data_IF_602409353873
#
_entry.id   IF_602409353873
#
_cell.length_a   1.000
_cell.length_b   1.000
_cell.length_c   1.000
_cell.angle_alpha   90.00
_cell.angle_beta   90.00
_cell.angle_gamma   90.00
#
_symmetry.space_group_name_H-M   'P 1'
#
loop_
_entity.id
_entity.type
_entity.pdbx_description
1 polymer ?
#
# COMPACT_ATOMS: atom_id res chain seq x y z
N UNK A 1 -31.40 7.25 -1.65
CA UNK A 1 -32.68 8.08 -1.57
C UNK A 1 -33.10 8.98 -2.91
N UNK A 2 -34.17 9.87 -3.15
CA UNK A 2 -34.59 10.32 -4.07
C UNK A 2 -33.04 11.37 -4.14
N UNK A 3 -32.31 11.43 -5.56
CA UNK A 3 -31.20 12.72 -5.63
C UNK A 3 -30.45 12.09 -4.81
N UNK A 4 -29.79 10.91 -4.53
CA UNK A 4 -28.46 10.96 -4.19
C UNK A 4 -28.47 9.20 -3.50
N UNK A 5 -26.85 9.13 -2.88
CA UNK A 5 -26.79 8.23 -1.97
C UNK A 5 -26.29 8.08 -0.45
N UNK A 6 -26.58 6.96 -0.12
CA UNK A 6 -25.84 7.29 1.17
C UNK A 6 -24.89 6.04 1.54
N UNK A 7 -24.04 6.40 2.14
CA UNK A 7 -22.79 5.98 2.90
C UNK A 7 -22.98 5.06 3.62
N UNK A 8 -22.53 3.77 4.22
CA UNK A 8 -21.99 3.38 5.62
C UNK A 8 -21.50 2.21 5.84
N UNK A 9 -20.30 2.34 6.92
CA UNK A 9 -19.37 1.46 7.24
C UNK A 9 -18.46 1.97 7.09
N UNK A 10 -16.98 1.54 6.73
CA UNK A 10 -16.07 1.63 7.34
C UNK A 10 -14.33 1.52 5.86
N UNK A 11 -13.37 2.61 5.71
CA UNK A 11 -12.50 2.59 4.55
C UNK A 11 -11.58 2.76 5.95
N UNK A 12 -10.77 1.71 5.59
CA UNK A 12 -9.65 1.32 7.52
C UNK A 12 -8.32 1.81 6.87
N UNK A 13 -7.99 2.56 5.19
CA UNK A 13 -6.57 2.51 5.29
C UNK A 13 -6.80 3.71 4.18
N UNK A 14 -6.90 5.13 4.61
CA UNK A 14 -7.23 6.51 3.79
C UNK A 14 -6.17 7.11 4.16
N UNK A 15 -4.87 7.17 2.94
CA UNK A 15 -3.67 8.01 2.96
C UNK A 15 -4.24 9.10 2.67
N UNK A 16 -3.05 9.92 3.46
CA UNK A 16 -3.42 11.61 3.11
C UNK A 16 -4.60 12.69 3.97
N UNK A 17 -4.43 11.89 4.75
CA UNK A 17 -5.38 12.74 5.84
C UNK A 17 -4.34 14.40 6.24
N UNK A 18 -5.58 15.19 6.69
CA UNK A 18 -5.03 16.80 6.59
C UNK A 18 -3.84 17.05 5.63
N UNK A 19 -3.50 16.49 4.29
CA UNK A 19 -3.03 16.71 3.24
C UNK A 19 -3.86 17.48 1.89
N UNK A 20 -5.26 16.67 1.66
CA UNK A 20 -5.73 16.84 0.57
C UNK A 20 -7.39 17.07 1.10
N UNK A 21 -7.46 18.08 0.05
CA UNK A 21 -9.53 18.16 0.27
C UNK A 21 -10.56 17.66 -0.22
N UNK A 22 -10.35 16.36 -0.87
CA UNK A 22 -11.22 15.57 -1.53
C UNK A 22 -10.47 14.01 -1.87
N UNK A 23 -11.43 13.36 -1.22
CA UNK A 23 -11.74 11.80 -1.26
C UNK A 23 -12.60 11.15 -2.94
N UNK A 24 -11.74 10.67 -3.29
CA UNK A 24 -12.13 9.58 -4.15
C UNK A 24 -12.96 8.19 -3.84
N UNK A 25 -14.06 8.29 -3.08
CA UNK A 25 -14.53 7.16 -2.32
C UNK A 25 -15.51 6.01 -3.59
N UNK A 26 -15.39 4.63 -3.04
CA UNK A 26 -15.82 4.01 -3.83
C UNK A 26 -16.58 3.37 -2.29
N UNK A 27 -18.02 3.32 -2.75
CA UNK A 27 -18.52 2.49 -2.26
C UNK A 27 -18.96 1.30 -2.46
N UNK A 28 -20.07 -0.07 -2.09
CA UNK A 28 -20.38 -1.30 -2.67
C UNK A 28 -22.10 -1.44 -2.39
N UNK A 29 -22.77 -1.49 -3.02
CA UNK A 29 -24.36 -1.42 -2.74
C UNK A 29 -24.76 -3.23 -2.48
N UNK A 30 -25.66 -3.78 -2.05
CA UNK A 30 -26.13 -4.66 -2.23
C UNK A 30 -26.21 -5.61 -3.50
N UNK A 31 -26.42 -5.16 -4.78
CA UNK A 31 -26.85 -5.62 -5.92
C UNK A 31 -25.23 -5.93 -6.47
N UNK A 32 -24.31 -5.39 -5.75
CA UNK A 32 -23.24 -5.71 -6.33
C UNK A 32 -22.71 -4.42 -7.22
N UNK A 33 -22.98 -3.11 -7.25
CA UNK A 33 -22.88 -2.29 -7.85
C UNK A 33 -21.71 -0.79 -7.06
N UNK A 34 -20.56 -0.87 -7.74
CA UNK A 34 -19.68 -0.23 -7.21
C UNK A 34 -20.26 1.62 -7.26
N UNK A 35 -20.31 2.08 -6.79
CA UNK A 35 -20.40 3.76 -6.92
C UNK A 35 -19.37 4.99 -6.24
N UNK A 36 -18.73 5.26 -7.18
CA UNK A 36 -17.49 6.57 -6.95
C UNK A 36 -18.01 8.06 -6.90
N UNK A 37 -17.56 8.11 -6.04
CA UNK A 37 -17.55 9.36 -5.62
C UNK A 37 -16.83 10.76 -4.86
N UNK A 38 -16.70 12.08 -4.86
CA UNK A 38 -16.09 12.90 -4.49
C UNK A 38 -16.56 13.16 -3.37
N UNK A 39 -16.32 12.99 -2.26
CA UNK A 39 -16.89 13.41 -1.19
C UNK A 39 -15.53 14.40 -0.35
N UNK A 40 -15.96 15.40 0.57
CA UNK A 40 -14.75 16.65 1.10
C UNK A 40 -13.75 16.24 1.77
N UNK A 41 -13.03 15.82 2.11
CA UNK A 41 -12.10 15.22 2.85
C UNK A 41 -11.47 16.08 4.86
N UNK A 42 -13.33 15.76 5.16
CA UNK A 42 -13.42 17.14 6.06
C UNK A 42 -14.54 16.18 7.62
N UNK A 43 -13.83 15.85 8.49
CA UNK A 43 -14.72 15.63 9.93
C UNK A 43 -16.04 15.63 10.12
N UNK A 44 -17.36 14.87 10.51
CA UNK A 44 -18.39 15.72 10.62
C UNK A 44 -19.64 14.66 9.93
N UNK A 45 -20.38 15.37 9.97
CA UNK A 45 -22.10 15.02 8.99
C UNK A 45 -21.85 13.40 8.65
N UNK A 46 -21.56 12.69 9.75
CA UNK A 46 -21.45 11.21 9.70
C UNK A 46 -20.26 10.58 9.19
N UNK A 47 -19.24 11.52 8.73
CA UNK A 47 -17.60 11.28 8.98
C UNK A 47 -17.06 10.76 10.50
N UNK A 48 -16.60 10.50 10.53
CA UNK A 48 -15.77 10.22 11.77
C UNK A 48 -14.06 9.44 11.33
N UNK A 49 -13.42 9.99 11.45
CA UNK A 49 -11.95 9.88 11.40
C UNK A 49 -10.72 9.68 12.61
N UNK A 50 -10.53 8.79 12.34
CA UNK A 50 -9.52 7.58 13.41
C UNK A 50 -8.02 7.66 12.70
N UNK A 51 -6.82 8.30 13.18
CA UNK A 51 -5.59 8.43 12.83
C UNK A 51 -4.90 6.81 13.61
N UNK A 52 -4.38 6.16 12.28
CA UNK A 52 -3.59 5.10 12.23
C UNK A 52 -1.91 5.37 12.83
N UNK A 53 -1.66 4.74 14.18
CA UNK A 53 -0.23 4.74 14.19
C UNK A 53 0.29 3.60 13.64
N UNK A 54 0.95 4.34 12.74
CA UNK A 54 1.76 3.14 11.76
C UNK A 54 3.11 2.97 11.95
N UNK A 55 4.09 1.67 11.83
CA UNK A 55 5.52 1.90 12.44
C UNK A 55 5.97 2.26 11.12
N UNK A 56 5.76 2.81 10.55
CA UNK A 56 6.26 2.88 9.01
C UNK A 56 5.35 3.92 8.49
N UNK A 57 6.16 4.78 7.35
CA UNK A 57 5.14 6.04 6.48
C UNK A 57 4.11 6.82 7.17
N UNK A 58 4.75 7.27 8.82
CA UNK A 58 3.62 7.98 9.12
C UNK A 58 3.31 9.21 8.51
N UNK A 59 4.30 9.99 8.29
CA UNK A 59 3.76 11.14 7.09
C UNK A 59 2.77 11.31 6.23
N UNK A 60 2.41 9.53 5.61
CA UNK A 60 1.24 9.86 5.18
C UNK A 60 -0.73 10.05 5.77
N UNK A 61 -0.33 10.58 6.99
CA UNK A 61 -1.00 10.21 7.52
C UNK A 61 -2.48 9.55 7.27
N UNK A 62 -2.15 8.70 7.35
CA UNK A 62 -3.32 7.45 7.26
C UNK A 62 -4.26 7.47 8.27
N UNK A 63 -5.55 7.60 7.80
CA UNK A 63 -6.82 6.91 8.84
C UNK A 63 -7.91 5.83 8.54
N UNK A 64 -8.41 5.79 9.70
CA UNK A 64 -9.88 4.94 9.11
C UNK A 64 -10.72 5.91 8.92
N UNK A 65 -11.88 5.86 7.95
CA UNK A 65 -12.98 6.41 8.28
C UNK A 65 -14.06 5.62 8.17
N UNK A 66 -15.13 6.26 9.13
CA UNK A 66 -16.29 5.86 9.34
C UNK A 66 -17.22 6.17 8.81
N UNK A 67 -18.14 5.87 8.30
CA UNK A 67 -19.24 6.45 7.72
C UNK A 67 -20.91 5.97 8.68
N UNK A 68 -21.40 6.52 8.68
CA UNK A 68 -22.70 6.85 9.62
C UNK A 68 -23.83 7.49 9.33
N UNK A 69 -24.12 6.93 8.08
CA UNK A 69 -25.75 7.60 7.09
C UNK A 69 -25.29 9.00 6.51
N UNK A 70 -23.94 9.02 6.00
CA UNK A 70 -23.08 9.87 4.98
C UNK A 70 -23.66 10.24 3.96
N UNK A 71 -24.62 11.20 3.33
CA UNK A 71 -25.38 11.45 2.11
C UNK A 71 -24.17 12.16 1.15
N UNK A 72 -24.47 11.41 -0.12
CA UNK A 72 -23.57 11.74 -1.55
C UNK A 72 -24.82 12.43 -2.50
N UNK A 73 -24.88 13.53 -3.08
CA UNK A 73 -25.71 14.02 -3.89
C UNK A 73 -25.52 13.27 -4.71
N UNK A 74 -26.12 13.03 -6.35
CA UNK A 74 -25.81 12.75 -7.30
C UNK A 74 -25.25 13.33 -8.59
N UNK A 75 -24.54 14.71 -8.10
CA UNK A 75 -24.00 15.03 -8.98
C UNK A 75 -22.07 14.81 -8.20
N UNK A 76 -21.98 14.95 -7.50
CA UNK A 76 -20.85 14.08 -6.79
C UNK A 76 -20.23 13.26 -7.29
N UNK A 77 -21.58 11.58 -7.75
CA UNK A 77 -21.30 10.53 -8.68
C UNK A 77 -20.17 10.98 -9.83
N UNK A 78 -18.93 10.52 -9.86
CA UNK A 78 -17.94 10.21 -11.12
C UNK A 78 -18.13 8.95 -11.31
N UNK A 79 -18.50 8.07 -11.29
CA UNK A 79 -18.82 6.53 -12.22
C UNK A 79 -19.56 5.64 -10.93
N UNK A 80 -20.65 4.80 -12.08
CA UNK A 80 -21.22 3.48 -11.24
C UNK A 80 -21.05 2.17 -12.12
N UNK A 81 -20.78 1.40 -12.46
CA UNK A 81 -20.36 0.28 -12.65
C UNK A 81 -20.69 -1.08 -11.69
N UNK A 82 -20.50 -2.65 -12.49
CA UNK A 82 -20.51 -3.50 -11.77
C UNK A 82 -19.32 -3.72 -11.09
N UNK A 83 -19.09 -4.34 -9.48
CA UNK A 83 -17.94 -4.48 -8.85
C UNK A 83 -16.76 -5.88 -9.77
N UNK A 84 -17.59 -6.45 -10.38
CA UNK A 84 -16.84 -7.40 -11.21
C UNK A 84 -15.72 -6.92 -12.27
N UNK A 85 -15.97 -5.52 -13.01
CA UNK A 85 -15.41 -4.88 -14.06
C UNK A 85 -14.41 -4.36 -12.88
N UNK A 86 -14.37 -3.90 -11.70
CA UNK A 86 -13.14 -2.99 -10.84
C UNK A 86 -12.48 -4.17 -10.27
N UNK A 87 -12.69 -5.59 -9.67
CA UNK A 87 -11.99 -5.94 -9.91
C UNK A 87 -11.01 -6.67 -10.72
N UNK A 88 -11.45 -6.90 -12.39
CA UNK A 88 -10.58 -6.71 -13.24
C UNK A 88 -9.25 -6.05 -12.84
N UNK A 89 -9.64 -4.79 -13.42
CA UNK A 89 -8.91 -3.23 -13.13
C UNK A 89 -8.10 -3.41 -12.23
N UNK A 90 -8.54 -3.33 -11.07
CA UNK A 90 -7.47 -3.10 -9.64
C UNK A 90 -6.36 -4.42 -9.67
N UNK A 91 -6.37 -5.13 -10.07
CA UNK A 91 -5.24 -6.29 -10.50
C UNK A 91 -4.26 -5.87 -11.36
N UNK A 92 -4.50 -5.05 -12.05
CA UNK A 92 -3.25 -4.47 -12.90
C UNK A 92 -2.64 -3.08 -12.42
N UNK A 93 -2.94 -2.84 -11.27
CA UNK A 93 -1.89 -1.79 -10.49
C UNK A 93 -1.22 -2.65 -9.94
N UNK A 94 -0.57 -3.75 -10.27
CA UNK A 94 0.68 -4.56 -8.83
C UNK A 94 1.88 -4.26 -9.25
N UNK A 95 2.40 -3.55 -10.43
CA UNK A 95 3.13 -3.44 -11.24
C UNK A 95 4.53 -1.73 -10.31
N UNK A 96 3.15 -1.05 -9.81
CA UNK A 96 3.88 0.08 -8.96
C UNK A 96 4.49 0.06 -8.08
N UNK A 97 3.05 -0.65 -7.13
CA UNK A 97 3.43 -1.27 -5.68
C UNK A 97 4.45 -2.29 -5.55
N UNK A 98 5.09 -2.47 -6.22
CA UNK A 98 6.14 -3.18 -6.47
C UNK A 98 7.38 -2.96 -6.23
N UNK A 99 7.68 -1.73 -7.27
CA UNK A 99 8.75 -0.81 -7.34
C UNK A 99 9.24 -0.08 -5.92
N UNK A 100 8.46 0.20 -5.09
CA UNK A 100 8.54 0.63 -3.56
C UNK A 100 9.60 -0.35 -2.84
N UNK A 101 9.77 -1.26 -2.68
CA UNK A 101 10.71 -2.33 -2.62
C UNK A 101 11.97 -2.19 -3.13
N UNK A 102 12.18 -2.00 -4.49
CA UNK A 102 13.25 -1.22 -5.07
C UNK A 102 14.22 -0.02 -3.99
N UNK A 103 13.20 0.88 -3.82
CA UNK A 103 14.07 1.96 -3.15
C UNK A 103 14.39 1.66 -1.61
N UNK A 104 13.67 0.68 -0.60
CA UNK A 104 14.31 0.67 0.24
C UNK A 104 15.84 -0.43 -0.18
N UNK A 105 15.24 -1.42 -0.74
CA UNK A 105 16.41 -2.20 -1.13
C UNK A 105 17.77 -1.32 -1.54
N UNK A 106 17.41 -0.60 -2.50
CA UNK A 106 18.66 0.04 -2.93
C UNK A 106 19.17 1.07 -2.23
N UNK A 107 18.97 1.72 -0.88
CA UNK A 107 19.11 2.20 0.18
C UNK A 107 20.26 1.81 0.92
N UNK A 108 19.42 0.60 1.36
CA UNK A 108 20.40 -0.15 1.95
C UNK A 108 21.40 -0.69 1.09
N UNK A 109 21.74 -1.10 -0.26
CA UNK A 109 22.79 -1.67 -1.01
C UNK A 109 23.72 -0.68 -0.74
N UNK A 110 23.39 0.91 -1.10
CA UNK A 110 23.99 2.16 -1.22
C UNK A 110 24.86 2.05 -0.02
N UNK A 111 23.92 1.67 1.44
CA UNK A 111 24.97 2.39 2.72
C UNK A 111 26.29 1.42 2.94
N UNK A 112 25.48 -0.30 2.21
CA UNK A 112 25.99 -1.65 2.62
C UNK A 112 27.68 -1.78 1.46
N UNK A 113 27.31 -0.87 0.23
CA UNK A 113 28.38 -0.91 -0.63
C UNK A 113 28.24 -2.23 -1.29
N UNK A 114 27.02 -2.86 -1.10
CA UNK A 114 27.15 -4.65 -1.16
C UNK A 114 26.55 -4.99 -2.89
N UNK A 115 27.88 -5.74 -3.27
CA UNK A 115 27.82 -6.21 -5.09
C UNK A 115 26.73 -7.36 -4.79
N UNK A 116 26.93 -8.17 -4.10
CA UNK A 116 25.69 -9.12 -4.18
C UNK A 116 24.48 -8.45 -3.90
N UNK A 117 23.88 -7.98 -2.94
CA UNK A 117 22.46 -7.05 -2.93
C UNK A 117 22.40 -6.42 -4.21
N UNK A 118 23.46 -5.64 -4.81
CA UNK A 118 23.32 -4.93 -6.14
C UNK A 118 22.63 -5.44 -7.33
N UNK A 119 23.53 -6.82 -7.26
CA UNK A 119 22.81 -7.93 -8.16
C UNK A 119 21.64 -8.28 -7.96
N UNK A 120 21.41 -8.92 -6.84
CA UNK A 120 19.52 -9.07 -6.73
C UNK A 120 18.93 -8.46 -6.99
N UNK A 121 18.89 -6.44 -6.51
CA UNK A 121 18.08 -5.04 -6.72
C UNK A 121 18.16 -5.44 -8.49
N UNK A 122 19.15 -5.59 -9.02
CA UNK A 122 18.96 -5.44 -10.26
C UNK A 122 18.19 -6.54 -11.09
N UNK A 123 17.94 -7.91 -10.41
CA UNK A 123 17.12 -8.59 -10.71
C UNK A 123 15.96 -8.36 -10.41
N UNK A 124 15.87 -7.80 -9.60
CA UNK A 124 14.21 -7.59 -8.75
C UNK A 124 13.81 -6.83 -9.81
N UNK A 125 14.61 -5.70 -9.94
CA UNK A 125 13.84 -4.65 -11.14
C UNK A 125 13.50 -4.89 -12.47
N UNK A 126 14.87 -6.04 -13.22
CA UNK A 126 14.35 -6.41 -14.29
C UNK A 126 13.04 -7.61 -14.33
N UNK A 127 12.99 -8.39 -13.19
CA UNK A 127 11.51 -8.69 -12.78
C UNK A 127 10.30 -8.44 -12.99
N UNK A 128 10.76 -7.30 -12.54
CA UNK A 128 9.28 -6.64 -12.16
C UNK A 128 8.86 -5.60 -13.60
N UNK A 129 10.17 -5.24 -14.23
CA UNK A 129 9.95 -5.06 -15.55
C UNK A 129 9.38 -5.38 -16.86
N UNK A 130 9.95 -6.54 -16.39
CA UNK A 130 9.35 -7.86 -17.55
C UNK A 130 8.31 -8.43 -17.22
N UNK A 131 7.94 -8.31 -15.98
CA UNK A 131 6.40 -9.09 -15.31
C UNK A 131 5.18 -9.02 -15.92
N UNK A 132 4.51 -9.88 -16.41
CA UNK A 132 3.56 -10.58 -16.92
C UNK A 132 2.16 -10.33 -15.90
N UNK A 133 1.00 -10.05 -16.35
CA UNK A 133 -0.06 -10.43 -15.13
C UNK A 133 0.55 -11.16 -14.02
N UNK A 134 0.74 -12.86 -14.78
CA UNK A 134 0.89 -14.38 -14.40
C UNK A 134 2.39 -13.99 -13.56
N UNK A 135 3.48 -13.64 -13.55
CA UNK A 135 4.20 -13.56 -13.31
C UNK A 135 4.81 -12.26 -12.21
N UNK A 136 3.89 -11.24 -12.06
CA UNK A 136 4.35 -10.08 -11.61
C UNK A 136 4.39 -10.37 -9.77
N UNK A 137 3.12 -11.23 -9.26
CA UNK A 137 3.21 -11.55 -8.17
C UNK A 137 4.32 -11.97 -7.13
N UNK A 138 5.02 -13.32 -7.88
CA UNK A 138 6.58 -13.84 -8.17
C UNK A 138 7.36 -12.50 -7.68
N UNK A 139 7.54 -11.44 -9.07
CA UNK A 139 8.14 -10.75 -9.03
C UNK A 139 8.25 -9.66 -7.88
N UNK A 140 7.24 -8.80 -7.12
CA UNK A 140 6.68 -8.59 -6.36
C UNK A 140 6.95 -9.19 -5.10
N UNK A 141 6.88 -10.26 -5.11
CA UNK A 141 7.09 -11.11 -3.41
C UNK A 141 8.93 -10.91 -3.56
N UNK A 142 9.26 -11.19 -4.46
CA UNK A 142 10.87 -11.45 -4.95
C UNK A 142 11.51 -9.65 -4.06
N UNK A 143 10.99 -8.78 -4.93
CA UNK A 143 11.63 -7.30 -4.69
C UNK A 143 10.84 -6.98 -2.76
N UNK A 144 10.16 -8.16 -2.29
CA UNK A 144 9.78 -7.04 -1.15
C UNK A 144 10.97 -8.32 0.12
N UNK A 145 11.18 -9.32 -0.16
CA UNK A 145 11.71 -10.11 0.56
C UNK A 145 13.12 -9.51 0.37
N UNK A 146 13.80 -8.77 -0.82
CA UNK A 146 14.95 -8.15 -1.07
C UNK A 146 15.35 -7.00 -0.12
N UNK A 147 14.04 -6.21 -0.20
CA UNK A 147 14.09 -5.20 0.73
C UNK A 147 14.11 -5.38 2.70
N UNK A 148 13.68 -6.60 3.08
CA UNK A 148 13.68 -7.00 3.91
C UNK A 148 15.14 -7.87 4.44
N UNK A 149 15.40 -8.77 3.64
CA UNK A 149 16.85 -8.86 3.56
C UNK A 149 17.55 -7.93 3.75
N UNK A 150 17.80 -6.87 2.74
CA UNK A 150 19.17 -5.83 2.54
C UNK A 150 19.07 -4.46 3.97
N UNK A 151 17.55 -4.94 4.23
CA UNK A 151 17.52 -3.93 5.67
C UNK A 151 17.77 -4.53 7.26
N UNK A 152 17.87 -5.98 6.78
CA UNK A 152 18.45 -6.86 8.00
C UNK A 152 19.78 -6.81 8.04
N UNK A 153 20.13 -6.76 7.23
CA UNK A 153 21.80 -6.92 6.44
C UNK A 153 22.35 -5.64 6.60
N UNK A 154 21.64 -4.30 6.48
CA UNK A 154 22.10 -2.96 7.23
C UNK A 154 22.26 -3.03 9.13
N UNK A 155 21.35 -3.48 9.03
CA UNK A 155 20.74 -3.40 10.75
C UNK A 155 21.97 -4.06 11.58
N UNK A 156 22.30 -5.42 10.90
CA UNK A 156 23.75 -6.30 11.54
C UNK A 156 25.11 -5.48 11.58
N UNK A 157 25.09 -5.19 9.97
CA UNK A 157 26.58 -4.34 10.02
C UNK A 157 26.14 -2.95 10.77
N UNK A 158 25.40 -2.25 11.16
CA UNK A 158 25.42 -1.05 11.94
C UNK A 158 25.64 -1.41 13.47
N UNK A 159 25.17 -2.69 13.73
CA UNK A 159 25.30 -2.87 14.99
C UNK A 159 23.97 -2.23 15.81
N UNK A 160 24.66 -2.10 17.42
CA UNK A 160 23.61 -1.72 18.27
C UNK A 160 22.86 -0.47 17.78
N UNK A 161 23.56 0.72 17.09
CA UNK A 161 23.05 1.83 16.43
C UNK A 161 21.73 1.64 15.44
N UNK A 162 21.26 0.68 15.01
CA UNK A 162 20.53 0.35 14.44
C UNK A 162 18.88 0.18 14.77
N UNK A 163 19.34 0.23 16.34
CA UNK A 163 17.84 0.34 17.30
C UNK A 163 17.13 1.93 17.24
N UNK A 164 17.95 2.37 17.13
CA UNK A 164 18.47 3.95 17.64
C UNK A 164 17.34 4.47 16.60
N UNK A 165 16.29 5.59 16.81
CA UNK A 165 15.50 6.12 16.07
C UNK A 165 15.68 6.88 15.54
N UNK A 166 15.60 7.12 13.71
CA UNK A 166 16.89 8.47 12.96
C UNK A 166 17.57 7.79 12.22
N UNK A 167 18.06 6.92 12.72
CA UNK A 167 19.01 5.87 12.24
C UNK A 167 18.24 5.59 10.62
N UNK A 168 19.56 5.32 9.92
CA UNK A 168 19.12 4.53 8.27
C UNK A 168 18.26 2.97 8.42
N UNK A 169 18.77 2.16 9.13
CA UNK A 169 18.83 0.96 9.64
C UNK A 169 17.37 0.74 10.33
N UNK A 170 17.18 1.21 11.29
CA UNK A 170 16.14 1.58 12.25
C UNK A 170 14.62 1.95 11.27
N UNK A 171 14.95 3.16 10.14
CA UNK A 171 13.93 3.84 9.53
C UNK A 171 13.49 2.64 8.04
N UNK A 172 14.84 1.96 7.60
CA UNK A 172 14.53 1.13 6.00
C UNK A 172 13.70 -0.18 7.00
N UNK A 173 14.54 -0.87 8.10
CA UNK A 173 13.95 -1.96 8.88
C UNK A 173 12.52 -1.94 8.66
N UNK A 174 11.87 -1.10 9.29
CA UNK A 174 10.03 -0.50 9.23
C UNK A 174 9.77 -0.80 8.03
N UNK A 175 10.04 0.16 7.40
CA UNK A 175 9.63 0.47 5.45
C UNK A 175 9.54 -0.90 4.94
N UNK A 176 10.76 -1.49 5.20
CA UNK A 176 10.87 -3.00 4.65
C UNK A 176 9.50 -3.92 5.12
N UNK A 177 9.13 -3.87 6.52
CA UNK A 177 8.11 -4.39 6.86
C UNK A 177 6.63 -3.99 7.16
N UNK A 178 6.61 -2.74 6.33
CA UNK A 178 5.57 -2.23 5.93
C UNK A 178 5.03 -2.68 4.50
N UNK A 179 5.90 -2.70 3.25
CA UNK A 179 6.33 -3.49 2.35
C UNK A 179 6.02 -4.59 1.82
N UNK A 180 6.54 -5.69 3.04
CA UNK A 180 5.61 -6.99 3.12
C UNK A 180 4.33 -7.28 2.98
N UNK A 181 3.29 -6.01 3.51
CA UNK A 181 2.07 -6.44 3.51
C UNK A 181 1.14 -5.47 2.80
N UNK A 182 1.77 -4.43 2.35
CA UNK A 182 0.91 -2.70 1.15
C UNK A 182 0.44 -3.02 0.05
N UNK A 183 -0.21 -3.09 -0.34
CA UNK A 183 -0.96 -3.49 -1.52
C UNK A 183 -0.80 -4.77 -1.73
N UNK A 184 -0.74 -5.69 -0.84
CA UNK A 184 -0.42 -6.82 -1.32
C UNK A 184 -2.02 -7.87 -1.91
N UNK A 185 -1.72 -8.86 -2.36
CA UNK A 185 -3.05 -9.81 -2.89
C UNK A 185 -2.94 -11.44 -2.46
N UNK A 186 -3.56 -12.47 -2.29
CA UNK A 186 -3.06 -13.77 -2.09
C UNK A 186 -2.20 -14.61 -2.94
N UNK A 187 -2.32 -14.30 -3.67
CA UNK A 187 -0.69 -14.89 -4.69
C UNK A 187 0.47 -14.16 -4.62
N UNK A 188 0.54 -12.89 -3.95
CA UNK A 188 1.88 -12.04 -3.29
C UNK A 188 1.89 -13.00 -2.16
N UNK A 189 1.08 -12.65 -1.17
CA UNK A 189 1.29 -13.36 0.13
C UNK A 189 2.14 -14.61 -0.03
N UNK A 190 1.06 -15.84 -0.50
CA UNK A 190 1.38 -17.08 -0.92
C UNK A 190 3.19 -17.00 -1.18
N UNK A 191 3.19 -16.25 -2.38
CA UNK A 191 4.90 -16.09 -3.08
C UNK A 191 5.93 -15.81 -2.05
N UNK A 192 5.32 -14.78 -1.39
CA UNK A 192 6.37 -13.94 -0.14
C UNK A 192 6.35 -15.14 1.19
N UNK A 193 5.19 -15.52 1.25
CA UNK A 193 5.13 -16.45 2.70
C UNK A 193 6.55 -17.83 2.69
N UNK A 194 5.96 -18.31 1.49
CA UNK A 194 7.24 -19.16 0.52
C UNK A 194 8.08 -18.90 0.73
N UNK A 195 8.63 -17.82 0.36
CA UNK A 195 9.96 -17.40 0.09
C UNK A 195 10.61 -16.97 1.32
N UNK A 196 9.99 -16.47 2.58
CA UNK A 196 10.46 -16.02 3.71
C UNK A 196 10.27 -17.40 4.93
N UNK A 197 9.76 -18.32 4.41
CA UNK A 197 9.44 -19.44 5.53
C UNK A 197 10.74 -20.73 4.85
N UNK A 198 11.00 -20.59 3.80
CA UNK A 198 11.59 -21.73 3.00
C UNK A 198 13.20 -21.84 2.77
#
# INVERSE_FOLDING_TARGET
MAGGYVIDGEAPWVTGWDMVDTLHTAARDESGTVVWALLDAVAGNGLQVEPLDLVAVRASRTVVLRFDGYFVPDERVTRIHPYAEWAARDAANLRLNGSLALGVAARCVALLDSAPLRGALDGCRGALDAGTPEGLPEARAAASALAARAAAALATAQGSGAVLRGSHAERLTREALFLLVFGSRPAIKAALAGRLAG
#
